data_IF_452112065232
#
_entry.id   IF_452112065232
#
_cell.length_a   1.000
_cell.length_b   1.000
_cell.length_c   1.000
_cell.angle_alpha   90.00
_cell.angle_beta   90.00
_cell.angle_gamma   90.00
#
_symmetry.space_group_name_H-M   'P 1'
#
loop_
_entity.id
_entity.type
_entity.pdbx_description
1 polymer ?
2 non-polymer ?
3 non-polymer ?
4 water ?
#
# COMPACT_ATOMS: atom_id res chain seq x y z
N UNK A 14 -7.77 -16.07 -5.40
CA UNK A 14 -6.28 -15.97 -5.24
C UNK A 14 -5.64 -15.09 -6.33
N UNK A 15 -6.42 -14.14 -6.86
CA UNK A 15 -5.93 -13.29 -7.95
C UNK A 15 -4.81 -12.39 -7.47
N UNK A 16 -3.84 -12.15 -8.37
CA UNK A 16 -2.77 -11.15 -8.20
C UNK A 16 -1.78 -11.53 -7.11
N UNK A 17 -1.82 -12.79 -6.71
CA UNK A 17 -1.00 -13.33 -5.64
C UNK A 17 0.48 -12.94 -5.81
N UNK A 18 0.96 -13.01 -7.05
CA UNK A 18 2.36 -12.71 -7.32
C UNK A 18 2.61 -11.31 -7.85
N UNK A 19 1.57 -10.49 -7.87
CA UNK A 19 1.68 -9.15 -8.43
C UNK A 19 2.46 -8.22 -7.50
N UNK A 20 3.49 -7.57 -8.03
CA UNK A 20 4.27 -6.60 -7.24
C UNK A 20 3.79 -5.18 -7.55
N UNK A 21 3.26 -4.50 -6.54
CA UNK A 21 2.83 -3.11 -6.69
C UNK A 21 3.46 -2.20 -5.63
N UNK A 22 3.79 -2.78 -4.48
CA UNK A 22 4.33 -2.00 -3.37
C UNK A 22 5.79 -1.60 -3.65
N UNK A 23 6.21 -0.46 -3.10
CA UNK A 23 7.60 0.03 -3.25
C UNK A 23 8.66 -0.92 -2.66
N UNK A 24 8.25 -1.85 -1.79
CA UNK A 24 9.20 -2.79 -1.17
C UNK A 24 9.62 -3.90 -2.15
N UNK A 25 8.99 -3.92 -3.33
CA UNK A 25 9.30 -4.87 -4.42
C UNK A 25 8.93 -6.32 -4.12
N UNK A 26 8.15 -6.55 -3.07
CA UNK A 26 7.63 -7.88 -2.73
C UNK A 26 6.16 -7.96 -3.16
N UNK A 27 5.67 -9.17 -3.50
CA UNK A 27 4.32 -9.31 -4.05
C UNK A 27 3.19 -9.19 -3.03
N UNK A 28 1.97 -9.08 -3.54
CA UNK A 28 0.75 -9.08 -2.74
C UNK A 28 0.78 -10.23 -1.74
N UNK A 29 0.88 -11.46 -2.26
CA UNK A 29 1.01 -12.66 -1.44
C UNK A 29 -0.10 -12.82 -0.40
N UNK A 30 -1.29 -12.28 -0.69
CA UNK A 30 -2.43 -12.32 0.25
C UNK A 30 -2.30 -11.47 1.53
N UNK A 31 -1.29 -10.61 1.58
CA UNK A 31 -1.04 -9.73 2.73
C UNK A 31 -2.00 -8.54 2.71
N UNK A 32 -2.28 -7.94 3.90
CA UNK A 32 -3.18 -6.76 3.87
C UNK A 32 -2.57 -5.60 3.06
N UNK A 33 -3.40 -4.92 2.26
CA UNK A 33 -2.97 -3.82 1.39
C UNK A 33 -3.83 -2.59 1.60
N UNK A 34 -3.31 -1.46 1.14
CA UNK A 34 -4.03 -0.19 1.21
C UNK A 34 -3.67 0.62 -0.04
N UNK A 35 -4.66 1.33 -0.59
CA UNK A 35 -4.46 2.05 -1.85
C UNK A 35 -4.18 3.52 -1.58
N UNK A 36 -3.15 4.07 -2.23
CA UNK A 36 -2.93 5.52 -2.19
C UNK A 36 -4.11 6.28 -2.79
N UNK A 37 -4.57 7.30 -2.06
CA UNK A 37 -5.71 8.12 -2.46
C UNK A 37 -5.43 8.97 -3.69
N UNK A 38 -4.16 9.06 -4.08
CA UNK A 38 -3.77 9.99 -5.13
C UNK A 38 -3.21 9.31 -6.36
N UNK A 39 -2.25 8.39 -6.19
CA UNK A 39 -1.63 7.71 -7.34
C UNK A 39 -2.21 6.32 -7.58
N UNK A 40 -3.11 5.89 -6.70
CA UNK A 40 -3.84 4.61 -6.82
C UNK A 40 -2.95 3.36 -6.69
N UNK A 41 -1.71 3.53 -6.23
CA UNK A 41 -0.79 2.40 -6.01
C UNK A 41 -1.20 1.62 -4.77
N UNK A 42 -1.19 0.29 -4.88
CA UNK A 42 -1.51 -0.58 -3.74
C UNK A 42 -0.22 -0.89 -2.99
N UNK A 43 -0.20 -0.53 -1.71
CA UNK A 43 0.96 -0.63 -0.83
C UNK A 43 0.59 -1.66 0.27
N UNK A 44 1.55 -2.47 0.70
CA UNK A 44 1.32 -3.32 1.90
C UNK A 44 0.96 -2.44 3.09
N UNK A 45 -0.08 -2.85 3.81
CA UNK A 45 -0.53 -2.10 5.00
C UNK A 45 0.66 -1.89 5.96
N UNK A 46 1.46 -2.95 6.15
CA UNK A 46 2.60 -2.87 7.07
C UNK A 46 3.73 -1.98 6.53
N UNK A 47 3.91 -1.96 5.20
CA UNK A 47 4.88 -1.06 4.56
C UNK A 47 4.48 0.40 4.67
N UNK A 48 3.17 0.65 4.67
CA UNK A 48 2.58 1.96 4.92
C UNK A 48 2.74 2.38 6.38
N UNK A 49 3.30 1.48 7.20
CA UNK A 49 3.48 1.67 8.66
C UNK A 49 2.15 1.90 9.39
N UNK A 50 1.12 1.16 8.96
CA UNK A 50 -0.20 1.29 9.53
C UNK A 50 -0.54 0.07 10.36
N UNK A 51 -0.93 0.30 11.61
CA UNK A 51 -1.38 -0.78 12.50
C UNK A 51 -2.78 -1.20 12.09
N UNK A 52 -3.02 -2.50 12.06
CA UNK A 52 -4.33 -3.06 11.66
C UNK A 52 -5.47 -2.54 12.53
N UNK A 53 -5.17 -2.10 13.75
CA UNK A 53 -6.20 -1.63 14.67
C UNK A 53 -6.52 -0.14 14.46
N UNK A 54 -5.81 0.51 13.54
CA UNK A 54 -5.99 1.94 13.32
C UNK A 54 -5.77 2.31 11.85
N UNK A 55 -6.62 1.78 10.97
CA UNK A 55 -6.48 1.97 9.51
C UNK A 55 -7.16 3.29 9.13
N UNK A 56 -6.42 4.20 8.48
CA UNK A 56 -7.01 5.51 8.14
C UNK A 56 -8.01 5.42 6.99
N UNK A 57 -9.02 6.29 7.00
CA UNK A 57 -9.96 6.41 5.88
C UNK A 57 -9.22 6.82 4.59
N UNK A 58 -8.24 7.70 4.76
CA UNK A 58 -7.52 8.25 3.62
C UNK A 58 -6.04 7.98 3.83
N UNK A 59 -5.44 7.29 2.87
CA UNK A 59 -4.00 7.03 2.89
C UNK A 59 -3.32 7.69 1.70
N UNK A 60 -2.21 8.39 1.95
CA UNK A 60 -1.41 8.96 0.88
C UNK A 60 -0.01 8.40 1.02
N UNK A 61 0.51 7.82 -0.06
CA UNK A 61 1.82 7.18 0.01
C UNK A 61 2.90 8.24 0.19
N UNK A 62 4.03 7.82 0.74
CA UNK A 62 5.19 8.70 0.94
C UNK A 62 5.55 9.49 -0.32
N UNK A 63 5.56 8.82 -1.47
CA UNK A 63 5.92 9.47 -2.72
C UNK A 63 4.97 10.59 -3.12
N UNK A 64 3.67 10.37 -2.92
CA UNK A 64 2.71 11.41 -3.22
C UNK A 64 2.81 12.57 -2.23
N UNK A 65 3.02 12.23 -0.96
CA UNK A 65 3.23 13.24 0.10
C UNK A 65 4.38 14.19 -0.25
N UNK A 66 5.41 13.64 -0.90
CA UNK A 66 6.63 14.39 -1.25
C UNK A 66 6.70 14.82 -2.74
N UNK A 67 5.53 14.82 -3.40
CA UNK A 67 5.38 15.18 -4.83
C UNK A 67 6.03 16.50 -5.17
N UNK A 68 6.72 16.52 -6.31
CA UNK A 68 7.27 17.73 -6.92
C UNK A 68 8.09 18.59 -5.93
X LIG B 1 0.48 -3.74 15.51
X LIG B 1 -0.71 -4.18 14.81
X LIG B 1 1.43 -4.92 15.78
X LIG B 1 2.01 -5.36 14.55
X LIG B 1 2.58 -4.61 16.75
X LIG B 1 2.07 -4.12 18.00
X LIG C 1 -6.08 -3.39 5.24
X LIG C 1 -6.40 -2.12 4.66
X LIG C 1 -7.37 -4.17 5.47
X LIG C 1 -7.99 -4.36 4.20
X LIG C 1 -7.09 -5.54 6.11
X LIG C 1 -6.50 -5.39 7.42
X LIG D 1 5.50 -3.64 0.69
X LIG E 1 0.66 7.77 -3.99
#
# INVERSE_FOLDING_TARGET
MHHHHHHSSGRENLYFQGLVTCFCMKPFAGRPMIECNECHTWIHLSCAKIRKSNVPEVFVCQKCRDSK
GOL C1 O1 C2 O2 C3 O3
GOL C1 O1 C2 O2 C3 O3
ZN ZN
ZN ZN
#
